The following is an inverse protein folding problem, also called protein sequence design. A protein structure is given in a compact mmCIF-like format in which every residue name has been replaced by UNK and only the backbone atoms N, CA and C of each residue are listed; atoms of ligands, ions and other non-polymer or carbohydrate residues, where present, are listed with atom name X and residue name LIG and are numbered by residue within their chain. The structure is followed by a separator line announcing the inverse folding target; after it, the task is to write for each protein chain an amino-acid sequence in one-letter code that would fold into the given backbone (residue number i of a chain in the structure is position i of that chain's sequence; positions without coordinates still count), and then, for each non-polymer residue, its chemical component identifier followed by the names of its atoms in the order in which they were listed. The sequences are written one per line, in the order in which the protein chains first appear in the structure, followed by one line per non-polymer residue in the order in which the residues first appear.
data_IF_564542296637
#
_entry.id   IF_564542296637
#
_cell.length_a   1.000
_cell.length_b   1.000
_cell.length_c   1.000
_cell.angle_alpha   90.00
_cell.angle_beta   90.00
_cell.angle_gamma   90.00
#
_symmetry.space_group_name_H-M   'P 1'
#
loop_
_entity.id
_entity.type
_entity.pdbx_description
1 polymer ?
#
# COMPACT_ATOMS: atom_id res chain seq x y z
N UNK A 1 -24.58 -6.11 12.17
CA UNK A 1 -23.58 -7.49 12.49
C UNK A 1 -23.31 -7.65 11.03
N UNK A 2 -22.12 -7.82 10.52
CA UNK A 2 -21.81 -8.10 9.13
C UNK A 2 -20.60 -8.83 9.10
N UNK A 3 -20.43 -10.09 8.27
CA UNK A 3 -18.98 -10.39 8.02
C UNK A 3 -19.01 -10.17 6.47
N UNK A 4 -17.71 -10.39 6.50
CA UNK A 4 -16.33 -10.73 5.00
C UNK A 4 -15.98 -11.28 5.16
N UNK A 5 -15.59 -12.29 4.54
CA UNK A 5 -14.66 -13.20 4.01
C UNK A 5 -14.05 -13.20 2.83
N UNK A 6 -12.30 -12.70 2.78
CA UNK A 6 -11.99 -11.67 1.38
C UNK A 6 -10.59 -13.35 1.46
N UNK A 7 -10.77 -13.77 0.16
CA UNK A 7 -9.45 -14.91 0.03
C UNK A 7 -8.66 -14.19 -0.55
N UNK A 8 -7.54 -14.57 0.01
CA UNK A 8 -5.94 -14.02 -0.15
C UNK A 8 -5.02 -15.06 -0.47
N UNK A 9 -4.01 -15.46 -1.46
CA UNK A 9 -2.99 -16.27 -1.49
C UNK A 9 -2.41 -16.46 -0.27
N UNK A 10 -1.78 -16.96 0.57
CA UNK A 10 -1.01 -17.62 1.40
C UNK A 10 0.45 -16.52 1.37
N UNK A 11 0.42 -16.59 -0.01
CA UNK A 11 2.41 -15.97 -0.17
C UNK A 11 2.14 -14.62 -0.09
N UNK A 12 1.27 -13.65 -0.01
CA UNK A 12 0.86 -12.24 -0.30
C UNK A 12 1.11 -11.76 0.99
N UNK A 13 1.56 -10.47 0.91
CA UNK A 13 2.26 -9.60 2.02
C UNK A 13 0.76 -8.93 1.43
N UNK A 14 0.15 -8.03 3.21
CA UNK A 14 -1.03 -7.00 2.92
C UNK A 14 -1.39 -6.18 4.08
N UNK A 15 -2.44 -5.15 4.05
CA UNK A 15 -3.06 -4.86 5.18
C UNK A 15 -4.32 -4.66 4.73
N UNK A 16 -4.97 -3.77 5.87
CA UNK A 16 -6.47 -3.26 5.79
C UNK A 16 -6.20 -1.73 6.58
N UNK A 17 -6.25 -0.83 5.62
CA UNK A 17 -7.20 0.54 5.71
C UNK A 17 -8.39 0.98 6.16
N UNK A 18 -8.39 0.99 7.10
CA UNK A 18 -10.31 1.61 7.69
C UNK A 18 -10.20 3.22 7.55
N UNK A 19 -10.96 3.40 6.77
CA UNK A 19 -11.30 4.99 6.61
C UNK A 19 -12.64 5.40 7.06
N UNK A 20 -13.46 4.32 7.90
CA UNK A 20 -15.01 5.35 8.55
C UNK A 20 -15.10 4.23 9.57
N UNK A 21 -15.29 4.29 10.93
CA UNK A 21 -15.75 3.31 11.96
C UNK A 21 -15.12 2.19 12.02
N UNK A 22 -15.64 1.07 12.85
CA UNK A 22 -14.40 0.12 13.23
C UNK A 22 -15.17 -1.03 12.70
N UNK A 23 -13.65 -1.94 12.52
CA UNK A 23 -13.54 -3.34 12.20
C UNK A 23 -12.95 -4.08 13.17
N UNK A 24 -13.27 -5.54 13.00
CA UNK A 24 -12.66 -6.90 14.23
C UNK A 24 -12.13 -7.35 13.12
N UNK A 25 -11.20 -8.20 12.89
CA UNK A 25 -10.17 -8.59 12.33
C UNK A 25 -9.44 -9.66 12.71
N UNK A 26 -9.70 -10.97 11.95
CA UNK A 26 -9.44 -12.24 12.65
C UNK A 26 -10.37 -13.08 13.50
N UNK A 27 -9.30 -14.37 13.69
CA UNK A 27 -10.33 -15.12 15.00
C UNK A 27 -10.23 -14.27 16.45
N UNK A 28 -9.52 -13.74 16.60
CA UNK A 28 -9.02 -12.62 17.94
C UNK A 28 -9.95 -11.35 17.76
N UNK A 29 -10.60 -11.63 17.07
CA UNK A 29 -11.73 -9.73 16.89
C UNK A 29 -10.48 -8.59 17.04
N UNK A 30 -9.03 -8.80 16.45
CA UNK A 30 -8.69 -7.63 16.45
C UNK A 30 -9.18 -6.04 15.50
N UNK A 31 -9.57 -4.90 16.64
CA UNK A 31 -10.30 -3.83 16.73
C UNK A 31 -9.03 -3.16 15.77
N UNK A 32 -9.78 -2.46 14.59
CA UNK A 32 -9.56 -1.36 13.71
C UNK A 32 -10.45 -0.12 14.01
N UNK A 33 -9.55 0.67 14.65
CA UNK A 33 -10.71 2.08 14.27
C UNK A 33 -9.93 2.68 13.16
N UNK A 34 -10.96 3.86 12.55
CA UNK A 34 -10.40 4.63 11.48
C UNK A 34 -8.99 5.01 11.87
N UNK A 35 -8.41 5.27 10.46
CA UNK A 35 -7.04 5.61 9.86
C UNK A 35 -6.28 4.97 10.13
N UNK A 36 -6.82 3.53 11.16
CA UNK A 36 -5.24 2.63 11.41
C UNK A 36 -5.03 1.70 9.81
N UNK A 37 -3.38 0.87 9.87
CA UNK A 37 -3.11 0.24 9.16
C UNK A 37 -3.22 -1.11 9.71
N UNK A 38 -3.75 -1.89 9.38
CA UNK A 38 -3.97 -3.26 10.36
C UNK A 38 -2.92 -4.54 9.48
N UNK A 39 -1.58 -4.19 9.61
CA UNK A 39 -0.99 -5.69 8.82
C UNK A 39 -1.04 -6.71 9.37
N UNK A 40 -1.52 -7.71 8.16
CA UNK A 40 -1.26 -9.08 8.15
C UNK A 40 -0.30 -9.79 8.44
N UNK A 41 -0.18 -10.96 9.32
CA UNK A 41 0.70 -11.48 9.57
C UNK A 41 1.02 -12.50 8.65
N UNK A 42 2.76 -12.81 8.50
CA UNK A 42 2.76 -13.79 7.59
C UNK A 42 2.09 -15.19 7.68
N UNK A 43 1.78 -15.52 8.93
CA UNK A 43 0.97 -16.82 9.09
C UNK A 43 -0.52 -16.42 8.79
N UNK A 44 -0.93 -16.03 7.98
CA UNK A 44 -2.26 -15.05 7.91
C UNK A 44 -2.43 -16.67 6.94
N UNK A 45 -4.03 -17.18 7.13
CA UNK A 45 -4.60 -17.72 6.35
C UNK A 45 -4.91 -17.08 5.07
N UNK A 46 -5.19 -18.20 3.87
CA UNK A 46 -5.99 -17.69 2.75
C UNK A 46 -7.05 -17.24 2.48
N UNK A 47 -7.48 -16.77 3.86
CA UNK A 47 -8.72 -15.59 4.05
C UNK A 47 -8.80 -14.45 5.33
N UNK A 48 -8.61 -13.64 4.93
CA UNK A 48 -9.01 -12.43 5.59
C UNK A 48 -10.53 -12.32 6.33
N UNK A 49 -10.74 -12.67 7.28
CA UNK A 49 -12.12 -12.24 7.87
C UNK A 49 -12.36 -11.23 8.40
N UNK A 50 -13.44 -10.08 8.58
CA UNK A 50 -13.39 -8.74 9.18
C UNK A 50 -15.12 -8.74 9.02
N UNK A 51 -15.27 -7.98 10.33
CA UNK A 51 -16.80 -8.36 10.67
C UNK A 51 -16.68 -6.87 11.38
N UNK A 52 -17.83 -6.30 11.03
CA UNK A 52 -18.14 -4.90 11.98
C UNK A 52 -19.72 -5.44 13.05
N UNK A 53 -19.32 -4.95 14.08
CA UNK A 53 -20.31 -5.23 15.30
C UNK A 53 -20.80 -3.91 15.60
N UNK A 54 -20.67 -3.31 14.89
CA UNK A 54 -21.42 -1.55 15.33
C UNK A 54 -22.76 -1.46 14.73
N UNK A 55 -23.33 -0.45 14.63
CA UNK A 55 -24.56 0.11 13.88
C UNK A 55 -23.67 1.09 13.14
N UNK A 56 -22.85 1.51 13.03
CA UNK A 56 -22.08 2.49 12.65
C UNK A 56 -21.43 1.82 10.84
N UNK A 57 -21.90 2.36 10.20
CA UNK A 57 -21.03 2.12 8.87
C UNK A 57 -19.38 2.03 8.74
N UNK A 58 -18.82 0.53 8.57
CA UNK A 58 -17.62 0.29 8.36
C UNK A 58 -17.29 0.54 7.04
N UNK A 59 -16.05 1.47 6.58
CA UNK A 59 -15.48 1.57 5.47
C UNK A 59 -13.86 1.55 5.63
N UNK A 60 -13.45 0.37 4.87
CA UNK A 60 -11.85 -0.19 4.86
C UNK A 60 -11.53 0.01 2.83
N UNK A 61 -10.14 -0.57 2.97
CA UNK A 61 -9.56 -1.36 1.98
C UNK A 61 -8.60 -2.54 2.49
N UNK A 62 -8.94 -3.34 1.80
CA UNK A 62 -8.14 -4.51 1.62
C UNK A 62 -6.91 -4.51 0.37
N UNK A 63 -5.69 -4.40 0.85
CA UNK A 63 -4.27 -3.84 -0.10
C UNK A 63 -3.45 -5.44 0.00
N UNK A 64 -3.14 -5.84 -0.74
CA UNK A 64 -2.45 -7.64 -0.37
C UNK A 64 -1.66 -7.25 -2.51
N UNK A 65 -0.39 -8.31 -1.94
CA UNK A 65 0.28 -8.79 -3.15
C UNK A 65 1.01 -9.62 -2.95
N UNK A 66 2.28 -10.41 -3.86
CA UNK A 66 3.13 -10.66 -3.63
C UNK A 66 4.33 -9.99 -3.45
N UNK A 67 4.86 -10.60 -2.54
CA UNK A 67 6.18 -9.63 -2.07
C UNK A 67 7.30 -10.26 -3.02
N UNK A 68 8.04 -9.38 -3.86
CA UNK A 68 9.34 -9.03 -4.61
C UNK A 68 10.42 -9.71 -4.29
N UNK A 69 10.51 -9.61 -2.96
CA UNK A 69 12.00 -10.34 -2.13
C UNK A 69 13.53 -9.55 -3.24
N UNK A 70 13.33 -8.06 -3.44
CA UNK A 70 14.16 -7.52 -4.23
C UNK A 70 15.01 -6.60 -2.93
N UNK A 71 15.79 -6.02 -3.23
CA UNK A 71 16.12 -4.77 -2.38
C UNK A 71 15.20 -3.68 -2.63
N UNK A 72 15.03 -3.11 -1.87
CA UNK A 72 14.33 -1.31 -1.85
C UNK A 72 15.42 -0.10 -1.29
N UNK A 73 15.86 0.49 -2.34
CA UNK A 73 16.60 1.90 -2.02
C UNK A 73 15.82 2.80 -2.47
N UNK A 74 15.40 3.87 -1.49
CA UNK A 74 14.61 4.93 -1.79
C UNK A 74 15.11 6.05 -1.52
N UNK A 75 14.84 7.12 -2.45
CA UNK A 75 15.41 8.25 -2.09
C UNK A 75 14.43 9.01 -3.47
N UNK A 76 13.48 9.91 -2.06
CA UNK A 76 12.55 10.94 -2.55
C UNK A 76 11.53 10.35 -3.12
N UNK A 77 11.17 10.74 -4.11
CA UNK A 77 10.56 10.33 -5.61
C UNK A 77 10.69 9.00 -6.62
N UNK A 78 12.08 8.58 -6.01
CA UNK A 78 12.37 7.42 -6.62
C UNK A 78 13.22 6.41 -5.90
N UNK A 79 12.06 5.30 -5.86
CA UNK A 79 12.43 3.92 -5.69
C UNK A 79 13.61 3.03 -6.85
N UNK A 80 14.52 1.77 -6.49
CA UNK A 80 15.16 1.50 -7.12
C UNK A 80 15.49 -0.05 -6.24
N UNK A 81 16.50 -0.61 -6.55
CA UNK A 81 16.77 -1.48 -5.96
C UNK A 81 18.64 -1.85 -5.45
N UNK A 82 19.17 -0.59 -6.03
CA UNK A 82 20.85 -0.03 -5.57
C UNK A 82 20.79 1.24 -5.35
N UNK A 83 21.89 1.55 -4.67
CA UNK A 83 22.01 3.17 -4.33
C UNK A 83 22.74 3.50 -6.02
N UNK A 84 23.19 3.15 -6.71
CA UNK A 84 24.46 3.20 -7.61
C UNK A 84 23.00 3.83 -9.00
N UNK A 85 21.69 2.83 -9.14
CA UNK A 85 20.71 3.25 -9.97
C UNK A 85 19.88 4.73 -9.35
N UNK A 86 19.81 4.58 -7.99
CA UNK A 86 19.06 5.88 -7.29
C UNK A 86 20.06 7.54 -8.12
N UNK A 87 21.21 7.25 -7.46
CA UNK A 87 22.12 8.40 -8.04
C UNK A 87 21.83 8.88 -9.88
N UNK A 88 21.98 7.53 -10.64
CA UNK A 88 21.65 7.47 -12.45
C UNK A 88 20.05 8.07 -12.16
N UNK A 89 19.52 7.49 -11.90
CA UNK A 89 17.98 8.09 -12.24
C UNK A 89 17.84 9.39 -11.65
N UNK A 90 18.49 10.08 -10.33
CA UNK A 90 18.53 11.67 -10.53
C UNK A 90 19.40 12.28 -11.51
N UNK A 91 20.34 12.16 -12.13
CA UNK A 91 20.93 12.51 -13.50
C UNK A 91 20.31 12.43 -14.48
N UNK A 92 19.42 11.46 -14.86
CA UNK A 92 18.55 11.92 -15.76
C UNK A 92 17.34 12.53 -15.95
N UNK A 93 16.98 12.36 -14.77
CA UNK A 93 15.63 13.25 -14.10
C UNK A 93 16.45 14.96 -14.07
N UNK A 94 17.46 15.32 -14.08
CA UNK A 94 18.39 16.36 -13.79
C UNK A 94 18.66 16.69 -15.74
N UNK A 95 18.78 15.90 -16.05
CA UNK A 95 19.66 15.85 -17.77
C UNK A 95 18.35 15.65 -18.41
N UNK A 96 17.03 15.39 -18.46
CA UNK A 96 15.90 15.43 -19.04
C UNK A 96 15.74 14.02 -19.93
N UNK A 97 16.39 12.51 -19.73
CA UNK A 97 17.21 11.77 -20.56
C UNK A 97 16.19 10.55 -19.75
N UNK A 98 16.33 9.50 -20.75
CA UNK A 98 15.54 7.70 -20.08
C UNK A 98 14.41 8.32 -19.44
N UNK A 99 13.89 8.48 -20.51
CA UNK A 99 12.15 8.79 -19.78
C UNK A 99 11.97 9.54 -19.11
N UNK A 100 12.58 11.03 -19.21
CA UNK A 100 12.49 12.05 -18.19
C UNK A 100 12.70 13.28 -19.85
N UNK A 101 12.81 13.10 -20.95
CA UNK A 101 12.92 13.93 -21.95
C UNK A 101 11.99 15.13 -21.67
N UNK A 102 10.23 14.50 -21.36
CA UNK A 102 9.71 15.40 -21.50
C UNK A 102 9.22 16.75 -20.54
N UNK A 103 10.02 16.64 -19.46
CA UNK A 103 10.44 17.41 -18.39
C UNK A 103 11.32 18.59 -18.53
N UNK A 104 11.99 18.53 -19.54
CA UNK A 104 12.32 19.74 -20.29
C UNK A 104 11.07 21.43 -20.84
N UNK A 105 11.56 22.07 -20.46
CA UNK A 105 10.38 23.25 -20.71
C UNK A 105 9.07 22.75 -19.89
N UNK A 106 8.54 21.38 -19.38
CA UNK A 106 7.57 21.27 -19.24
C UNK A 106 6.93 21.83 -17.92
N UNK A 107 5.21 22.32 -17.83
CA UNK A 107 4.83 23.16 -16.86
C UNK A 107 3.20 22.85 -16.88
N UNK A 108 2.28 22.33 -15.91
CA UNK A 108 1.44 21.81 -15.73
C UNK A 108 0.25 23.34 -15.39
N UNK A 109 -0.49 23.60 -15.85
CA UNK A 109 -1.96 24.42 -15.86
C UNK A 109 -2.58 24.39 -15.24
N UNK A 110 -2.50 23.40 -14.54
CA UNK A 110 -3.38 23.54 -13.03
C UNK A 110 -2.56 23.78 -11.61
N UNK A 111 -1.21 24.24 -11.46
CA UNK A 111 -0.18 24.41 -10.32
C UNK A 111 -0.33 25.97 -10.91
N UNK A 112 -0.43 26.53 -11.54
CA UNK A 112 -0.83 27.96 -11.76
C UNK A 112 -1.91 29.07 -11.30
#
# INVERSE_FOLDING_TARGET
NKTLIQDIPASYAGFIYTLKGKVYVGEDEFEGNAHHTLVLSEDSTEKIKVMNRDDEEAHFVVIAGQPLREPIVQHGPFVMNSENEIMDTFKDYQQHKHGFERAAGWRSTIAE
#
